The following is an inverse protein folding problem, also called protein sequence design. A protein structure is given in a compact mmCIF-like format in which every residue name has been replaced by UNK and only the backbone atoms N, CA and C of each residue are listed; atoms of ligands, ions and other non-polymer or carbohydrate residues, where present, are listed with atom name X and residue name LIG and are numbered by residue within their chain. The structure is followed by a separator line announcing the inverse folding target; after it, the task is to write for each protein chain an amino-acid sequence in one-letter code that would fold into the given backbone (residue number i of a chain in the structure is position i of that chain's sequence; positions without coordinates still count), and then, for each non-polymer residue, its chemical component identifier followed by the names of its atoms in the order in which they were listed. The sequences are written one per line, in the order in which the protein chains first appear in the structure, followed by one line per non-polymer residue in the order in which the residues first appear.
data_IF_374764591337
#
_entry.id   IF_374764591337
#
_cell.length_a   1.000
_cell.length_b   1.000
_cell.length_c   1.000
_cell.angle_alpha   90.00
_cell.angle_beta   90.00
_cell.angle_gamma   90.00
#
_symmetry.space_group_name_H-M   'P 1'
#
loop_
_entity.id
_entity.type
_entity.pdbx_description
1 polymer ?
#
# COMPACT_ATOMS: atom_id res chain seq x y z
N UNK A 1 6.29 4.82 25.00
CA UNK A 1 7.13 4.77 23.56
C UNK A 1 6.47 6.11 22.61
N UNK A 2 7.08 7.11 22.35
CA UNK A 2 6.31 7.69 21.46
C UNK A 2 7.26 7.10 20.01
N UNK A 3 5.98 6.93 18.96
CA UNK A 3 7.30 6.16 17.18
C UNK A 3 7.66 7.41 16.81
N UNK A 4 9.19 6.65 16.47
CA UNK A 4 9.39 7.94 15.78
C UNK A 4 8.46 7.76 14.30
N UNK A 5 7.63 9.08 13.79
CA UNK A 5 7.06 8.88 13.07
C UNK A 5 8.46 9.59 11.50
N UNK A 6 9.45 9.73 11.56
CA UNK A 6 10.01 10.24 10.80
C UNK A 6 11.25 8.98 10.26
N UNK A 7 10.59 7.77 10.98
CA UNK A 7 11.43 6.52 10.11
C UNK A 7 10.21 5.44 10.37
N UNK A 8 9.60 5.22 9.54
CA UNK A 8 8.45 3.99 9.10
C UNK A 8 9.31 2.96 8.87
N UNK A 9 8.47 1.68 9.17
CA UNK A 9 8.93 0.08 8.89
C UNK A 9 8.79 0.40 7.35
N UNK A 10 7.60 0.63 6.71
CA UNK A 10 7.30 0.71 4.97
C UNK A 10 6.33 1.66 4.89
N UNK A 11 6.71 2.30 3.81
CA UNK A 11 5.53 2.80 3.29
C UNK A 11 4.21 2.58 2.41
N UNK A 12 3.39 2.30 2.94
CA UNK A 12 2.06 1.54 2.21
C UNK A 12 1.27 3.11 1.43
N UNK A 13 0.85 2.60 0.13
CA UNK A 13 0.61 3.52 -0.71
C UNK A 13 -0.56 3.14 -1.49
N UNK A 14 -1.50 3.91 -1.26
CA UNK A 14 -3.05 3.17 -1.90
C UNK A 14 -3.27 4.74 -3.37
N UNK A 15 -3.20 3.98 -4.46
CA UNK A 15 -3.61 4.90 -4.94
C UNK A 15 -5.08 5.09 -5.12
N UNK A 16 -5.90 6.24 -5.12
CA UNK A 16 -7.18 6.05 -5.43
C UNK A 16 -7.91 5.35 -5.02
N UNK A 17 -7.88 5.13 -3.71
CA UNK A 17 -8.58 4.32 -3.05
C UNK A 17 -10.36 4.24 -3.21
N UNK A 18 -11.57 2.89 -3.80
CA UNK A 18 -12.27 3.60 -3.97
C UNK A 18 -13.54 3.09 -2.64
N UNK A 19 -12.95 2.43 -1.58
CA UNK A 19 -13.82 1.55 -0.50
C UNK A 19 -12.98 1.76 0.98
N UNK A 20 -14.02 2.81 1.66
CA UNK A 20 -13.62 3.49 3.16
C UNK A 20 -12.95 2.20 3.96
N UNK A 21 -14.07 1.15 3.83
CA UNK A 21 -13.87 0.19 4.86
C UNK A 21 -12.51 -0.47 4.65
N UNK A 22 -11.76 -0.73 3.64
CA UNK A 22 -10.42 -1.40 3.40
C UNK A 22 -9.65 0.30 3.57
N UNK A 23 -9.68 0.84 3.34
CA UNK A 23 -8.72 2.41 4.01
C UNK A 23 -8.67 2.27 5.64
N UNK A 24 -10.09 2.05 6.15
CA UNK A 24 -9.91 1.99 7.49
C UNK A 24 -8.63 0.86 7.82
N UNK A 25 -9.13 -0.72 7.64
CA UNK A 25 -8.16 -1.40 7.84
C UNK A 25 -6.69 -1.43 7.52
N UNK A 26 -6.77 -1.01 6.48
CA UNK A 26 -5.42 -0.84 6.32
C UNK A 26 -4.87 0.41 7.22
N UNK A 27 -5.43 1.16 7.38
CA UNK A 27 -4.51 1.77 8.91
C UNK A 27 -4.23 1.23 9.73
N UNK A 28 -5.64 0.60 10.30
CA UNK A 28 -5.23 -0.31 11.18
C UNK A 28 -4.38 -1.16 11.15
N UNK A 29 -3.98 -1.90 9.82
CA UNK A 29 -2.33 -2.35 9.80
C UNK A 29 -1.33 -1.45 9.62
N UNK A 30 -1.33 -0.22 9.11
CA UNK A 30 -0.29 0.61 9.55
C UNK A 30 0.53 0.76 10.82
N UNK A 31 -1.03 1.20 11.61
CA UNK A 31 -0.37 1.45 12.85
C UNK A 31 0.10 0.29 13.46
N UNK A 32 -0.54 -1.15 13.21
CA UNK A 32 0.29 -2.60 14.20
C UNK A 32 1.49 -2.33 13.80
N UNK A 33 1.70 -2.20 12.67
CA UNK A 33 3.68 -2.31 11.87
C UNK A 33 4.41 -1.07 12.11
N UNK A 34 4.22 -0.20 12.07
CA UNK A 34 4.59 1.19 12.35
C UNK A 34 5.04 1.87 11.08
N UNK A 35 4.04 1.19 10.26
CA UNK A 35 3.93 1.93 8.61
C UNK A 35 3.74 3.36 8.37
N UNK A 36 3.95 4.09 7.58
CA UNK A 36 3.41 5.20 7.36
C UNK A 36 2.32 4.84 5.92
N UNK A 37 1.25 5.27 6.15
CA UNK A 37 -0.02 5.50 4.62
C UNK A 37 0.20 6.63 4.02
N UNK A 38 -0.07 6.31 2.87
CA UNK A 38 0.11 7.39 1.50
C UNK A 38 -1.14 7.13 1.03
N UNK A 39 -2.22 8.54 0.65
CA UNK A 39 -3.34 8.11 0.07
C UNK A 39 -3.32 9.04 -0.97
N UNK A 40 -3.38 8.57 -2.50
CA UNK A 40 -3.35 9.32 -3.97
C UNK A 40 -4.93 9.83 -3.66
N UNK A 41 -5.17 11.22 -4.34
CA UNK A 41 -6.33 11.43 -4.19
C UNK A 41 -6.98 11.20 -6.30
N UNK A 42 -7.86 11.17 -6.76
CA UNK A 42 -9.13 10.90 -5.51
C UNK A 42 -9.34 9.88 -5.01
N UNK A 43 -10.09 9.82 -4.07
CA UNK A 43 -10.07 9.02 -3.06
C UNK A 43 -11.83 8.66 -3.54
N UNK A 44 -12.53 7.54 -3.82
CA UNK A 44 -13.93 7.15 -3.54
C UNK A 44 -14.76 7.55 -2.38
N UNK A 45 -14.61 7.81 -1.29
CA UNK A 45 -15.32 8.44 -0.04
C UNK A 45 -14.06 9.42 0.27
N UNK A 46 -15.33 10.21 1.63
CA UNK A 46 -14.97 11.25 2.32
C UNK A 46 -14.70 10.96 3.29
N UNK A 47 -13.13 10.73 4.23
CA UNK A 47 -12.03 11.07 5.25
C UNK A 47 -12.85 12.02 6.34
N UNK A 48 -13.74 11.72 7.25
CA UNK A 48 -14.43 12.32 8.21
C UNK A 48 -14.57 11.77 8.89
N UNK A 49 -14.66 12.48 10.35
CA UNK A 49 -14.85 12.35 11.98
C UNK A 49 -16.17 10.94 12.00
N UNK A 50 -17.25 11.52 11.23
CA UNK A 50 -18.48 11.08 11.28
C UNK A 50 -18.48 9.44 10.86
N UNK A 51 -17.59 9.12 9.61
CA UNK A 51 -17.47 8.08 9.20
C UNK A 51 -16.61 7.27 9.66
N UNK A 52 -15.00 7.92 10.42
CA UNK A 52 -14.20 7.46 11.23
C UNK A 52 -14.90 6.54 12.32
N UNK A 53 -15.79 7.55 12.95
CA UNK A 53 -16.37 6.59 14.11
C UNK A 53 -17.24 5.69 13.74
N UNK A 54 -18.07 6.12 12.99
CA UNK A 54 -19.09 4.73 12.55
C UNK A 54 -18.38 3.39 11.77
N UNK A 55 -17.26 3.64 11.28
CA UNK A 55 -16.37 2.19 11.09
C UNK A 55 -15.42 1.92 12.41
N UNK A 56 -15.47 2.28 13.25
CA UNK A 56 -14.87 1.69 14.65
C UNK A 56 -13.17 2.09 14.33
N UNK A 57 -13.37 3.30 13.53
CA UNK A 57 -11.58 3.78 13.48
C UNK A 57 -11.25 4.72 14.41
N UNK A 58 -11.47 4.74 15.94
CA UNK A 58 -10.66 5.41 17.01
C UNK A 58 -9.31 5.34 17.06
N UNK A 59 -8.67 4.78 16.32
CA UNK A 59 -7.23 4.35 16.60
C UNK A 59 -7.07 5.59 15.08
N UNK A 60 -7.67 6.02 13.85
CA UNK A 60 -6.97 6.63 12.96
C UNK A 60 -5.94 8.01 12.92
N UNK A 61 -6.68 9.19 13.92
CA UNK A 61 -5.49 9.82 14.98
C UNK A 61 -4.51 9.81 14.75
N UNK A 62 -3.95 8.67 15.01
CA UNK A 62 -2.88 8.13 15.80
C UNK A 62 -2.31 7.34 14.73
N UNK A 63 -2.84 7.61 13.10
CA UNK A 63 -1.97 6.94 11.80
C UNK A 63 -1.01 8.14 11.33
N UNK A 64 0.33 7.65 11.06
CA UNK A 64 0.90 8.39 10.31
C UNK A 64 0.19 8.09 9.13
N UNK A 65 -0.24 8.98 8.40
CA UNK A 65 -0.98 9.57 7.19
C UNK A 65 -0.56 10.76 6.31
N UNK A 66 -0.16 10.45 5.51
CA UNK A 66 0.04 11.78 4.24
C UNK A 66 -1.03 11.68 2.99
N UNK A 67 -1.52 12.43 2.76
CA UNK A 67 -2.74 12.14 1.48
C UNK A 67 -1.55 13.38 0.44
N UNK A 68 -1.85 13.04 -0.92
CA UNK A 68 -1.07 13.15 -2.27
C UNK A 68 -1.89 13.79 -3.07
N UNK A 69 -2.09 14.90 -3.80
CA UNK A 69 -3.17 15.45 -4.17
C UNK A 69 -3.31 14.89 -6.12
N UNK A 70 -2.20 14.01 -6.52
CA UNK A 70 -1.95 13.32 -7.70
C UNK A 70 -0.83 12.47 -7.33
N UNK A 71 -0.85 11.29 -8.38
CA UNK A 71 0.35 10.86 -8.29
C UNK A 71 1.67 11.11 -8.74
N UNK A 72 1.42 12.59 -9.14
CA UNK A 72 2.38 12.98 -9.93
C UNK A 72 3.20 13.85 -8.67
N UNK A 73 1.98 14.16 -7.58
CA UNK A 73 2.22 14.98 -6.32
C UNK A 73 2.92 13.77 -5.38
N UNK A 74 2.48 13.08 -5.37
CA UNK A 74 3.38 11.54 -4.61
C UNK A 74 4.98 11.46 -5.02
N UNK A 75 5.14 11.61 -6.29
CA UNK A 75 6.54 11.26 -6.91
C UNK A 75 7.19 12.75 -6.48
N UNK A 76 6.88 13.37 -6.77
CA UNK A 76 7.53 14.54 -6.81
C UNK A 76 7.77 14.99 -4.98
N UNK A 77 6.96 14.78 -3.82
CA UNK A 77 7.14 14.92 -2.48
C UNK A 77 8.09 13.93 -1.93
N UNK A 78 7.41 12.65 -2.37
CA UNK A 78 8.38 11.32 -1.51
C UNK A 78 8.80 10.97 -2.59
N UNK A 79 9.36 11.37 -3.40
CA UNK A 79 11.02 10.65 -4.13
C UNK A 79 11.15 9.13 -3.60
N UNK A 80 10.26 8.31 -3.61
CA UNK A 80 10.85 6.99 -3.11
C UNK A 80 11.80 6.09 -4.14
N UNK A 81 12.89 5.85 -3.27
CA UNK A 81 14.19 5.10 -3.60
C UNK A 81 13.74 3.82 -4.07
N UNK A 82 12.90 3.25 -3.72
CA UNK A 82 12.17 1.98 -3.80
C UNK A 82 10.95 1.59 -3.74
N UNK A 83 9.97 1.48 -4.93
CA UNK A 83 8.94 1.10 -4.93
C UNK A 83 8.68 0.22 -5.63
N UNK A 84 7.36 -0.87 -4.68
CA UNK A 84 6.81 -1.94 -5.10
C UNK A 84 5.93 -2.09 -5.44
N UNK A 85 5.17 -2.23 -6.92
CA UNK A 85 4.12 -2.05 -7.52
C UNK A 85 2.69 -3.96 -7.18
N UNK A 86 2.06 -3.70 -6.44
CA UNK A 86 1.14 -5.19 -6.13
C UNK A 86 0.35 -5.19 -7.03
N UNK A 87 0.43 -6.23 -8.45
CA UNK A 87 -0.20 -5.97 -9.74
C UNK A 87 -0.35 -7.57 -9.83
N UNK A 88 -1.76 -7.93 -10.93
CA UNK A 88 -1.39 -9.27 -11.43
C UNK A 88 -0.89 -9.43 -12.40
N UNK A 89 -0.66 -8.24 -13.41
CA UNK A 89 0.02 -8.11 -14.44
C UNK A 89 1.67 -8.23 -14.44
N UNK A 90 2.00 -9.61 -13.53
CA UNK A 90 3.65 -9.80 -13.53
C UNK A 90 3.22 -11.14 -12.78
N UNK A 91 4.21 -11.93 -12.99
CA UNK A 91 4.31 -13.59 -12.43
C UNK A 91 5.29 -13.62 -11.40
N UNK A 92 6.26 -12.33 -11.28
CA UNK A 92 7.22 -12.30 -10.22
C UNK A 92 6.54 -12.13 -8.47
N UNK A 93 6.76 -13.56 -7.51
CA UNK A 93 6.58 -13.36 -6.38
C UNK A 93 6.85 -12.01 -5.42
N UNK A 94 5.74 -11.50 -4.24
CA UNK A 94 5.92 -10.62 -3.61
C UNK A 94 7.25 -11.16 -2.27
N UNK A 95 7.22 -12.36 -2.49
CA UNK A 95 8.67 -12.89 -1.81
C UNK A 95 9.74 -12.68 -2.14
N UNK A 96 10.26 -12.61 -3.69
CA UNK A 96 11.20 -12.16 -4.01
C UNK A 96 11.72 -11.34 -3.99
N UNK A 97 11.23 -9.89 -3.73
CA UNK A 97 12.34 -8.63 -3.31
C UNK A 97 13.17 -9.26 -1.94
N UNK A 98 14.24 -8.47 -1.88
CA UNK A 98 15.02 -8.94 -0.56
C UNK A 98 14.56 -7.29 -0.18
N UNK A 99 13.40 -7.54 0.57
CA UNK A 99 12.94 -5.84 1.75
C UNK A 99 13.22 -5.34 2.11
N UNK A 100 13.53 -3.58 2.04
CA UNK A 100 14.12 -2.75 3.06
C UNK A 100 13.77 -1.89 3.79
N UNK A 101 13.62 -1.60 5.16
CA UNK A 101 13.17 -0.97 5.65
C UNK A 101 13.05 0.55 5.09
N UNK A 102 11.79 1.07 5.15
CA UNK A 102 11.22 2.32 4.50
C UNK A 102 11.39 1.83 2.79
N UNK A 103 10.76 0.85 2.28
CA UNK A 103 10.40 0.42 1.22
C UNK A 103 8.98 1.07 0.67
N UNK A 104 8.55 1.23 -0.32
CA UNK A 104 6.98 1.97 -0.58
C UNK A 104 6.38 0.52 -1.20
N UNK A 105 5.25 0.34 -0.87
CA UNK A 105 4.50 -1.07 -1.69
C UNK A 105 2.94 -0.03 -1.83
N UNK A 106 2.79 0.08 -3.50
CA UNK A 106 2.16 0.60 -3.56
C UNK A 106 0.71 -0.55 -4.18
N UNK A 107 -0.14 -0.28 -3.93
CA UNK A 107 -1.37 -1.00 -4.57
C UNK A 107 -2.56 0.15 -5.11
N UNK A 108 -3.34 0.06 -6.41
CA UNK A 108 -3.89 0.41 -6.81
C UNK A 108 -5.53 0.42 -6.52
N UNK A 109 -6.41 1.12 -7.04
CA UNK A 109 -7.95 0.85 -6.90
C UNK A 109 -8.63 -0.44 -6.76
N UNK A 110 -9.51 -0.89 -6.02
CA UNK A 110 -10.14 -2.52 -5.93
C UNK A 110 -10.49 -2.71 -7.19
N UNK A 111 -11.02 -2.13 -8.27
CA UNK A 111 -11.98 -2.45 -9.53
C UNK A 111 -10.27 -3.12 -10.57
N UNK A 112 -9.83 -1.88 -10.97
CA UNK A 112 -9.25 -2.25 -12.17
C UNK A 112 -7.38 -2.24 -11.71
N UNK A 113 -7.11 -1.91 -10.57
CA UNK A 113 -5.75 -1.51 -10.23
C UNK A 113 -5.32 -0.15 -10.28
N UNK A 114 -3.83 0.26 -10.57
CA UNK A 114 -3.23 1.26 -11.55
C UNK A 114 -3.40 1.52 -13.03
N UNK A 115 -3.50 2.81 -13.57
CA UNK A 115 -3.61 2.96 -15.01
C UNK A 115 -2.17 2.18 -15.65
N UNK A 116 -2.13 1.59 -17.01
CA UNK A 116 -1.18 1.29 -17.53
C UNK A 116 0.07 2.36 -17.67
N UNK A 117 -0.53 3.51 -17.69
CA UNK A 117 0.38 4.94 -17.76
C UNK A 117 1.48 5.00 -16.62
N UNK A 118 0.86 4.17 -15.72
CA UNK A 118 1.13 3.98 -14.04
C UNK A 118 2.81 2.78 -14.00
N UNK A 119 2.38 1.86 -15.00
CA UNK A 119 3.12 0.54 -15.12
C UNK A 119 4.10 0.98 -16.22
N UNK A 120 3.83 2.04 -17.44
CA UNK A 120 5.01 2.03 -17.90
C UNK A 120 5.99 2.95 -17.12
N UNK A 121 5.50 4.17 -16.34
CA UNK A 121 6.22 4.88 -15.91
C UNK A 121 7.06 4.62 -14.71
N UNK A 122 6.97 3.38 -13.82
CA UNK A 122 7.50 2.34 -12.73
C UNK A 122 8.12 1.70 -13.84
N UNK A 123 8.21 0.74 -14.50
CA UNK A 123 9.06 0.31 -15.43
C UNK A 123 10.43 1.30 -15.60
N UNK A 124 10.07 2.26 -16.34
CA UNK A 124 10.80 3.22 -17.08
C UNK A 124 11.66 3.68 -15.57
N UNK A 125 10.99 4.40 -14.28
CA UNK A 125 12.10 4.44 -13.37
C UNK A 125 12.67 3.36 -12.61
N UNK A 126 12.23 2.16 -12.23
CA UNK A 126 12.69 1.19 -11.30
C UNK A 126 12.72 -0.53 -12.04
N UNK A 127 13.09 -0.29 -13.20
CA UNK A 127 13.22 -1.54 -13.76
C UNK A 127 11.80 -2.39 -13.84
N UNK A 128 11.56 -3.31 -15.19
CA UNK A 128 10.67 -4.50 -15.12
C UNK A 128 10.34 -5.11 -13.54
N UNK A 129 11.07 -5.11 -12.91
CA UNK A 129 11.33 -5.86 -10.95
C UNK A 129 10.62 -5.52 -10.47
N UNK A 130 9.65 -4.00 -10.55
CA UNK A 130 9.02 -3.42 -9.39
C UNK A 130 8.07 -3.84 -8.92
N UNK A 131 7.12 -4.82 -10.04
CA UNK A 131 6.31 -5.35 -9.92
C UNK A 131 6.35 -6.47 -9.43
N UNK A 132 6.06 -6.72 -8.37
CA UNK A 132 5.57 -8.04 -7.56
C UNK A 132 3.54 -8.56 -7.88
N UNK A 133 3.28 -9.60 -7.26
CA UNK A 133 1.84 -10.48 -7.41
C UNK A 133 2.26 -11.37 -5.84
N UNK A 134 0.79 -11.17 -5.19
CA UNK A 134 0.81 -12.39 -4.18
C UNK A 134 -0.02 -13.67 -4.94
N UNK A 135 0.87 -14.88 -4.72
CA UNK A 135 0.75 -16.14 -5.85
C UNK A 135 -1.16 -16.22 -5.60
N UNK A 136 -1.92 -16.63 -5.91
CA UNK A 136 -2.47 -17.46 -5.96
C UNK A 136 -3.16 -18.43 -6.81
N UNK A 137 -4.13 -19.29 -6.64
CA UNK A 137 -4.76 -20.28 -7.32
C UNK A 137 -4.55 -20.10 -8.69
N UNK A 138 -4.54 -20.83 -9.71
CA UNK A 138 -4.91 -20.75 -11.15
C UNK A 138 -6.88 -21.01 -11.46
N UNK A 139 -7.55 -20.35 -11.23
CA UNK A 139 -8.78 -20.72 -10.90
C UNK A 139 -9.46 -19.40 -10.84
N UNK A 140 -10.52 -19.16 -12.74
CA UNK A 140 -11.28 -17.99 -13.03
C UNK A 140 -12.08 -17.48 -11.79
N UNK A 141 -12.53 -18.59 -10.95
CA UNK A 141 -13.50 -18.14 -10.32
C UNK A 141 -13.14 -17.44 -8.63
N UNK A 142 -11.63 -17.81 -8.96
CA UNK A 142 -10.82 -16.61 -7.76
C UNK A 142 -10.48 -15.60 -8.22
N UNK A 143 -11.65 -14.84 -8.32
CA UNK A 143 -10.60 -13.03 -7.66
C UNK A 143 -9.81 -12.88 -7.33
N UNK A 144 -9.53 -11.75 -7.38
CA UNK A 144 -8.34 -11.24 -6.50
C UNK A 144 -8.76 -10.80 -4.90
N UNK A 145 -8.12 -10.95 -4.35
CA UNK A 145 -7.96 -10.43 -3.02
C UNK A 145 -8.37 -9.26 -2.48
N UNK A 146 -9.15 -9.30 -1.29
CA UNK A 146 -9.93 -7.84 -1.01
C UNK A 146 -7.94 -7.22 -0.33
N UNK A 147 -8.56 -5.84 -1.22
CA UNK A 147 -7.63 -4.95 -1.16
C UNK A 147 -6.86 -4.81 0.67
N UNK A 148 -7.47 -4.73 1.45
CA UNK A 148 -6.88 -4.48 2.91
C UNK A 148 -6.16 -6.16 3.14
N UNK A 149 -6.78 -7.22 2.97
CA UNK A 149 -6.25 -8.23 3.12
C UNK A 149 -4.84 -8.58 2.19
N UNK A 150 -5.12 -7.85 1.31
CA UNK A 150 -3.52 -7.74 0.10
C UNK A 150 -1.88 -7.06 0.87
N UNK A 151 -3.00 -6.00 1.28
CA UNK A 151 -1.86 -5.23 1.73
C UNK A 151 -1.03 -5.78 3.45
N UNK A 152 -2.08 -6.17 3.94
CA UNK A 152 -1.86 -6.80 4.69
C UNK A 152 -0.72 -8.48 5.29
N UNK A 153 -0.80 -8.92 3.98
CA UNK A 153 -0.06 -10.18 3.09
C UNK A 153 1.07 -9.00 3.28
N UNK A 154 0.84 -8.87 2.20
CA UNK A 154 2.54 -8.09 1.66
C UNK A 154 3.09 -7.17 2.73
N UNK A 155 2.58 -6.68 3.66
CA UNK A 155 3.24 -5.91 4.49
C UNK A 155 3.66 -6.75 5.81
N UNK A 156 3.27 -8.08 6.15
CA UNK A 156 3.70 -9.08 6.67
C UNK A 156 4.99 -9.53 6.45
N UNK A 157 5.13 -9.92 5.09
CA UNK A 157 5.99 -10.76 4.56
C UNK A 157 7.12 -10.03 4.24
N UNK A 158 7.27 -8.73 4.06
CA UNK A 158 8.45 -7.53 3.86
C UNK A 158 8.83 -7.28 5.48
N UNK A 159 8.22 -7.27 6.51
CA UNK A 159 8.26 -6.95 7.78
C UNK A 159 8.80 -8.50 8.60
N UNK A 160 8.84 -9.39 7.90
CA UNK A 160 9.09 -10.95 8.56
C UNK A 160 10.76 -11.12 7.56
N UNK A 161 10.72 -10.23 6.35
CA UNK A 161 12.72 -10.42 5.58
C UNK A 161 12.93 -9.30 6.68
N UNK A 162 12.52 -8.31 6.83
CA UNK A 162 13.27 -6.68 7.59
C UNK A 162 13.61 -7.01 8.88
N UNK A 163 13.04 -7.47 9.62
CA UNK A 163 12.66 -7.57 10.76
C UNK A 163 13.92 -8.94 11.29
N UNK A 164 13.83 -9.96 10.80
CA UNK A 164 14.23 -11.17 11.11
C UNK A 164 13.50 -12.17 11.95
N UNK A 165 11.93 -11.99 11.91
CA UNK A 165 11.09 -12.56 12.85
C UNK A 165 10.58 -11.84 13.84
N UNK A 166 9.90 -11.39 14.26
CA UNK A 166 8.77 -10.94 15.31
C UNK A 166 9.44 -12.55 16.47
#
# INVERSE_FOLDING_TARGET
MERDISDPSLNIVLCTPLIPNNTGNIGRTCLAIGARLHLIHPLGFQIDDKHLKRAGMDYWQHIDLVEHASWEAYLATCAPERLWLFTTKTDRSFREPAWRRGDHLLFGPEDQGVSEAIHEELEARYGAGCRVRIPMVDDPAARSLNLSTSVAIASYEALRSIQGGF
#
